data_IF_886732976022
#
_entry.id   IF_886732976022
#
_cell.length_a   1.000
_cell.length_b   1.000
_cell.length_c   1.000
_cell.angle_alpha   90.00
_cell.angle_beta   90.00
_cell.angle_gamma   90.00
#
_symmetry.space_group_name_H-M   'P 1'
#
loop_
_entity.id
_entity.type
_entity.pdbx_description
1 polymer ?
#
# COMPACT_ATOMS: atom_id res chain seq x y z
N UNK A 1 -3.90 34.93 -16.89
CA UNK A 1 -2.67 34.12 -16.70
C UNK A 1 -2.75 33.00 -15.64
N UNK A 2 -2.31 31.85 -16.07
CA UNK A 2 -2.52 30.63 -15.46
C UNK A 2 -1.05 30.57 -14.50
N UNK A 3 -0.89 30.70 -12.98
CA UNK A 3 0.45 30.34 -12.12
C UNK A 3 0.06 29.04 -11.91
N UNK A 4 0.91 28.74 -12.58
CA UNK A 4 1.45 26.70 -12.14
C UNK A 4 1.55 26.46 -11.11
N UNK A 5 1.22 25.39 -9.89
CA UNK A 5 1.44 24.94 -9.09
C UNK A 5 3.72 25.00 -8.78
N UNK A 6 3.93 24.67 -10.04
CA UNK A 6 5.31 23.99 -10.24
C UNK A 6 6.10 25.43 -10.24
N UNK A 7 5.55 26.73 -10.60
CA UNK A 7 5.99 27.80 -10.60
C UNK A 7 6.20 28.36 -9.28
N UNK A 8 5.18 28.31 -8.21
CA UNK A 8 4.52 28.75 -7.29
C UNK A 8 5.76 28.09 -6.33
N UNK A 9 5.77 27.25 -6.50
CA UNK A 9 7.21 26.30 -5.41
C UNK A 9 7.90 26.18 -5.86
N UNK A 10 8.95 26.56 -6.83
CA UNK A 10 10.10 26.90 -7.36
C UNK A 10 10.69 28.46 -7.08
N UNK A 11 9.91 29.25 -7.00
CA UNK A 11 9.84 30.71 -6.07
C UNK A 11 9.81 31.03 -4.86
N UNK A 12 9.40 29.91 -3.65
CA UNK A 12 9.12 29.65 -2.13
C UNK A 12 10.48 29.37 -2.00
N UNK A 13 11.57 28.77 -3.00
CA UNK A 13 12.64 27.62 -2.35
C UNK A 13 13.87 29.17 -2.82
N UNK A 14 13.25 29.64 -3.63
CA UNK A 14 14.80 30.51 -3.66
C UNK A 14 14.33 31.94 -2.88
N UNK A 15 13.09 32.19 -1.59
CA UNK A 15 13.27 32.98 -0.46
C UNK A 15 14.35 32.72 0.89
N UNK A 16 13.97 31.35 0.57
CA UNK A 16 14.72 30.72 1.68
C UNK A 16 16.35 30.91 2.43
N UNK A 17 16.63 30.87 0.91
CA UNK A 17 18.39 30.55 0.77
C UNK A 17 18.85 31.68 0.79
N UNK A 18 18.47 32.55 1.37
CA UNK A 18 19.54 33.91 1.28
C UNK A 18 19.53 34.51 2.47
N UNK A 19 19.41 33.74 3.33
CA UNK A 19 19.74 34.27 4.72
C UNK A 19 20.44 32.95 5.75
N UNK A 20 20.89 31.87 5.44
CA UNK A 20 21.96 31.43 5.84
C UNK A 20 23.36 31.20 5.60
N UNK A 21 23.85 32.04 5.98
CA UNK A 21 25.24 32.39 5.77
C UNK A 21 26.06 31.25 5.87
N UNK A 22 27.16 30.87 5.23
CA UNK A 22 28.31 30.69 5.18
C UNK A 22 29.06 30.07 6.25
N UNK A 23 28.86 29.22 6.26
CA UNK A 23 29.95 28.25 7.47
C UNK A 23 30.42 27.35 6.55
N UNK A 24 31.58 27.26 5.94
CA UNK A 24 32.32 26.30 5.14
C UNK A 24 32.58 25.41 6.00
N UNK A 25 32.34 23.94 5.96
CA UNK A 25 33.08 23.01 6.08
C UNK A 25 33.57 22.42 4.96
N UNK A 26 35.26 22.18 5.12
CA UNK A 26 35.87 21.53 4.13
C UNK A 26 35.85 19.97 4.82
N UNK A 27 34.82 19.41 3.80
CA UNK A 27 34.44 18.33 4.01
C UNK A 27 36.01 17.33 3.28
N UNK A 28 36.59 16.84 4.09
CA UNK A 28 37.66 16.19 3.59
C UNK A 28 37.28 14.56 3.19
N UNK A 29 37.35 14.69 2.01
CA UNK A 29 36.62 13.29 0.74
C UNK A 29 37.63 12.08 1.74
N UNK A 30 36.88 11.50 2.70
CA UNK A 30 37.53 10.18 3.73
C UNK A 30 36.72 9.39 2.38
N UNK A 31 37.32 8.17 1.69
CA UNK A 31 36.76 7.00 0.91
C UNK A 31 36.11 6.08 2.41
N UNK A 32 34.73 6.57 2.48
CA UNK A 32 34.02 6.01 3.28
C UNK A 32 33.81 4.42 3.00
N UNK A 33 34.47 3.33 3.55
CA UNK A 33 34.12 1.87 3.71
C UNK A 33 32.86 1.40 4.23
N UNK A 34 32.01 1.82 3.56
CA UNK A 34 30.45 1.25 4.08
C UNK A 34 30.41 -0.17 5.01
N UNK A 35 30.46 0.12 6.38
CA UNK A 35 30.36 -1.23 7.18
C UNK A 35 28.68 -1.80 6.91
N UNK A 36 29.11 -3.45 6.89
CA UNK A 36 27.52 -4.06 6.97
C UNK A 36 27.13 -3.21 7.88
N UNK A 37 27.39 -2.65 9.24
CA UNK A 37 26.31 -1.98 9.85
C UNK A 37 26.11 -0.47 9.90
N UNK A 38 26.65 0.07 8.69
CA UNK A 38 25.75 1.50 8.34
C UNK A 38 24.75 0.95 7.86
N UNK A 39 24.19 0.03 7.49
CA UNK A 39 22.67 -0.05 6.68
C UNK A 39 21.50 0.48 7.92
N UNK A 40 20.78 1.77 6.93
CA UNK A 40 19.63 1.63 7.93
C UNK A 40 18.59 0.22 7.83
N UNK A 41 18.57 -0.32 9.64
CA UNK A 41 17.51 -1.18 9.36
C UNK A 41 15.95 -1.24 8.61
N UNK A 42 15.72 -1.67 7.89
CA UNK A 42 14.54 -2.08 7.52
C UNK A 42 14.24 -3.24 7.72
N UNK A 43 12.63 -3.04 8.84
CA UNK A 43 11.63 -3.96 8.92
C UNK A 43 11.15 -4.86 8.34
N UNK A 44 10.72 -6.43 8.10
CA UNK A 44 9.90 -6.68 7.30
C UNK A 44 8.52 -6.30 7.70
N UNK A 45 7.74 -6.37 6.14
CA UNK A 45 6.47 -5.62 6.21
C UNK A 45 5.39 -7.34 6.68
N UNK A 46 4.88 -7.16 7.01
CA UNK A 46 3.96 -8.13 7.39
C UNK A 46 2.64 -7.58 6.85
N UNK A 47 1.96 -8.50 5.75
CA UNK A 47 0.03 -8.60 5.49
C UNK A 47 -0.71 -9.68 6.28
N UNK A 48 -1.86 -9.44 6.14
CA UNK A 48 -2.94 -10.33 6.22
C UNK A 48 -3.95 -10.20 5.28
N UNK A 49 -4.41 -11.81 5.06
CA UNK A 49 -4.64 -11.80 3.77
C UNK A 49 -6.83 -11.48 4.35
N UNK A 50 -7.45 -11.14 3.96
CA UNK A 50 -9.00 -11.17 4.93
C UNK A 50 -9.84 -11.97 4.96
N UNK A 51 -9.49 -13.50 4.16
CA UNK A 51 -9.25 -15.52 4.30
C UNK A 51 -9.23 -15.33 5.85
N UNK A 52 -8.14 -14.73 6.28
CA UNK A 52 -7.44 -15.22 7.48
C UNK A 52 -8.48 -15.14 8.84
N UNK A 53 -9.48 -14.37 8.23
CA UNK A 53 -11.05 -13.89 9.59
C UNK A 53 -12.13 -14.44 8.67
N UNK A 54 -11.94 -15.49 8.17
CA UNK A 54 -13.16 -16.12 7.63
C UNK A 54 -13.44 -17.12 7.91
N UNK A 55 -14.05 -17.65 8.86
CA UNK A 55 -13.60 -19.00 9.63
C UNK A 55 -14.44 -20.51 8.76
N UNK A 56 -14.88 -20.03 7.54
CA UNK A 56 -15.93 -20.71 6.76
C UNK A 56 -17.69 -21.15 7.51
N UNK A 57 -17.98 -19.98 8.47
CA UNK A 57 -18.81 -20.54 9.32
C UNK A 57 -20.15 -18.99 8.99
N UNK A 58 -21.28 -19.44 8.54
CA UNK A 58 -21.72 -18.58 8.07
C UNK A 58 -21.87 -16.67 8.97
N UNK A 59 -22.21 -17.29 10.42
CA UNK A 59 -22.05 -16.11 11.77
C UNK A 59 -20.55 -15.74 12.01
N UNK A 60 -19.21 -15.88 11.39
CA UNK A 60 -18.17 -15.75 11.98
C UNK A 60 -17.84 -14.85 10.33
N UNK A 61 -18.83 -14.53 9.03
CA UNK A 61 -18.34 -13.78 8.26
C UNK A 61 -17.95 -12.19 8.60
N UNK A 62 -16.70 -11.92 8.74
CA UNK A 62 -16.70 -10.17 8.92
C UNK A 62 -16.31 -9.90 7.29
N UNK A 63 -17.05 -8.75 7.34
CA UNK A 63 -16.99 -7.52 6.19
C UNK A 63 -15.56 -7.62 5.97
N UNK A 64 -15.32 -6.63 4.40
CA UNK A 64 -13.80 -6.88 4.30
C UNK A 64 -13.94 -5.21 4.92
N UNK A 65 -14.00 -4.20 5.14
CA UNK A 65 -14.32 -3.11 6.60
C UNK A 65 -13.63 -3.87 7.73
N UNK A 66 -14.60 -4.75 8.23
CA UNK A 66 -13.80 -5.22 9.32
C UNK A 66 -12.42 -5.82 9.58
N UNK A 67 -12.38 -6.71 8.42
CA UNK A 67 -10.81 -7.09 8.21
C UNK A 67 -9.74 -5.88 8.18
N UNK A 68 -10.26 -5.23 7.61
CA UNK A 68 -8.58 -3.68 7.20
C UNK A 68 -8.99 -3.32 9.09
N UNK A 69 -9.92 -2.98 9.66
CA UNK A 69 -9.89 -2.65 11.21
C UNK A 69 -9.47 -3.58 11.80
N UNK A 70 -9.28 -4.79 11.42
CA UNK A 70 -8.69 -5.87 12.93
C UNK A 70 -7.46 -6.28 11.77
N UNK A 71 -7.00 -5.77 11.28
CA UNK A 71 -5.82 -6.07 10.99
C UNK A 71 -4.98 -5.09 11.09
N UNK A 72 -5.67 -3.65 11.10
CA UNK A 72 -4.71 -2.38 11.69
C UNK A 72 -4.13 -2.57 13.39
N UNK A 73 -5.70 -3.41 13.91
CA UNK A 73 -5.33 -3.18 15.41
C UNK A 73 -4.97 -4.36 15.26
N UNK A 74 -4.51 -5.52 14.96
CA UNK A 74 -3.42 -6.70 15.11
C UNK A 74 -2.06 -6.08 14.70
N UNK A 75 -1.70 -5.21 14.48
CA UNK A 75 -0.78 -4.36 13.81
C UNK A 75 0.37 -4.90 12.86
N UNK A 76 -0.79 -5.05 11.62
CA UNK A 76 -0.11 -5.66 10.14
C UNK A 76 0.25 -4.40 9.44
N UNK A 77 0.75 -4.30 8.92
CA UNK A 77 1.49 -3.68 7.91
C UNK A 77 0.64 -3.20 6.80
N UNK A 78 0.09 -4.48 6.18
CA UNK A 78 -0.85 -4.31 5.11
C UNK A 78 -1.94 -5.68 4.52
N UNK A 79 -3.17 -5.59 4.35
CA UNK A 79 -3.96 -5.92 3.79
C UNK A 79 -4.02 -6.50 2.50
N UNK A 80 -4.46 -7.98 2.16
CA UNK A 80 -4.50 -8.65 1.15
C UNK A 80 -5.99 -8.89 0.94
N UNK A 81 -6.97 -8.44 -0.49
CA UNK A 81 -8.35 -8.77 -0.46
C UNK A 81 -8.44 -10.15 -0.93
N UNK A 82 -9.79 -10.45 -0.33
CA UNK A 82 -9.77 -11.72 -1.27
C UNK A 82 -11.62 -11.56 -2.12
N UNK A 83 -11.34 -11.56 -3.34
CA UNK A 83 -12.25 -11.19 -4.15
C UNK A 83 -13.53 -11.72 -3.78
N UNK A 84 -13.33 -12.97 -3.64
CA UNK A 84 -15.11 -13.74 -3.30
C UNK A 84 -15.74 -13.26 -2.04
N UNK A 85 -14.68 -12.48 -1.05
CA UNK A 85 -15.61 -11.64 -0.41
C UNK A 85 -16.43 -10.43 -0.54
N UNK A 86 -16.04 -9.78 -1.33
CA UNK A 86 -16.78 -8.85 -1.69
C UNK A 86 -18.20 -9.01 -2.60
N UNK A 87 -18.95 -8.23 -1.73
CA UNK A 87 -20.33 -8.28 -2.24
C UNK A 87 -20.71 -7.26 -3.02
N UNK A 88 -19.96 -6.08 -3.10
CA UNK A 88 -20.21 -5.05 -4.23
C UNK A 88 -18.49 -4.61 -4.66
N UNK A 89 -18.84 -4.67 -5.77
CA UNK A 89 -17.30 -3.76 -7.06
C UNK A 89 -17.88 -2.10 -7.28
N UNK A 90 -18.79 -1.84 -7.10
CA UNK A 90 -19.15 -0.48 -7.90
C UNK A 90 -17.94 0.53 -6.87
N UNK A 91 -17.41 1.61 -8.14
CA UNK A 91 -16.50 2.29 -7.88
C UNK A 91 -16.15 2.83 -6.14
N UNK A 92 -17.93 3.22 -6.08
CA UNK A 92 -18.45 3.85 -4.45
C UNK A 92 -17.68 3.20 -3.53
N UNK A 93 -17.59 1.51 -3.46
CA UNK A 93 -17.21 0.77 -2.47
C UNK A 93 -15.73 0.37 -2.49
N UNK A 94 -15.41 0.21 -3.68
CA UNK A 94 -13.70 0.64 -4.12
C UNK A 94 -13.27 1.72 -3.45
N UNK A 95 -13.61 3.01 -3.28
CA UNK A 95 -13.43 3.80 -2.80
C UNK A 95 -13.57 3.80 -1.27
N UNK A 96 -13.90 3.42 -0.66
CA UNK A 96 -14.48 3.38 0.51
C UNK A 96 -13.62 2.53 1.31
N UNK A 97 -13.16 1.35 0.76
CA UNK A 97 -12.40 0.44 0.95
C UNK A 97 -10.74 0.84 0.84
N UNK A 98 -10.22 1.27 -0.11
CA UNK A 98 -9.16 2.34 -0.02
C UNK A 98 -9.23 3.72 0.70
N UNK A 99 -10.09 4.46 1.22
CA UNK A 99 -10.19 5.25 1.93
C UNK A 99 -10.01 4.88 3.57
N UNK A 100 -10.76 3.24 3.52
CA UNK A 100 -10.53 2.33 5.29
C UNK A 100 -8.99 2.18 5.52
N UNK A 101 -8.60 1.30 4.67
CA UNK A 101 -7.13 1.05 4.52
C UNK A 101 -6.06 2.19 4.56
N UNK A 102 -6.16 3.50 3.57
CA UNK A 102 -5.28 4.67 4.57
C UNK A 102 -5.29 5.35 5.54
N UNK A 103 -7.06 5.27 5.76
CA UNK A 103 -7.21 5.97 7.47
C UNK A 103 -6.20 5.12 8.14
N UNK A 104 -6.62 3.90 7.99
CA UNK A 104 -5.92 2.78 9.09
C UNK A 104 -4.44 2.11 9.30
N UNK A 105 -3.69 2.74 8.42
CA UNK A 105 -2.25 2.84 7.64
C UNK A 105 -1.75 1.71 6.98
N UNK A 106 -2.75 1.21 6.93
CA UNK A 106 -2.71 -0.34 6.10
C UNK A 106 -2.14 -0.24 4.07
N UNK A 107 -1.35 -0.93 3.42
CA UNK A 107 -1.38 -1.15 2.34
C UNK A 107 -2.20 -2.06 2.11
N UNK A 108 -2.80 -1.78 0.68
CA UNK A 108 -3.88 -2.41 0.48
C UNK A 108 -2.87 -3.69 -1.17
N UNK A 109 -2.07 -4.70 -0.41
CA UNK A 109 -1.34 -4.89 -1.17
C UNK A 109 -1.27 -6.15 -1.81
N UNK A 110 -2.40 -6.51 -2.45
CA UNK A 110 -2.87 -7.50 -2.85
C UNK A 110 -4.94 -8.00 -3.34
N UNK A 111 -5.03 -8.68 -4.22
CA UNK A 111 -6.00 -9.19 -4.48
C UNK A 111 -5.72 -10.50 -5.03
N UNK A 112 -6.89 -11.41 -4.43
CA UNK A 112 -6.57 -13.01 -4.34
C UNK A 112 -8.03 -13.14 -5.00
N UNK A 113 -7.31 -13.77 -6.62
CA UNK A 113 -8.93 -14.19 -7.30
C UNK A 113 -8.88 -15.61 -7.24
N UNK A 114 -10.10 -16.16 -7.10
CA UNK A 114 -10.27 -18.05 -7.57
C UNK A 114 -9.66 -18.58 -8.64
N UNK A 115 -8.94 -18.12 -9.27
CA UNK A 115 -9.03 -18.51 -11.27
C UNK A 115 -8.12 -19.91 -10.69
N UNK A 116 -8.89 -20.91 -11.68
CA UNK A 116 -8.05 -22.02 -12.44
C UNK A 116 -7.63 -21.81 -14.01
N UNK A 117 -6.37 -21.95 -13.92
CA UNK A 117 -6.11 -22.05 -15.16
C UNK A 117 -5.34 -23.20 -15.85
N UNK A 118 -5.87 -24.37 -15.51
CA UNK A 118 -5.25 -25.42 -15.68
C UNK A 118 -6.21 -26.59 -15.77
N UNK A 119 -7.60 -25.91 -16.53
CA UNK A 119 -9.04 -26.90 -16.32
C UNK A 119 -8.78 -27.25 -17.79
N UNK A 120 -9.20 -28.55 -18.07
CA UNK A 120 -8.82 -29.40 -19.44
C UNK A 120 -9.45 -28.67 -20.18
N UNK A 121 -10.59 -27.98 -19.71
CA UNK A 121 -11.57 -27.24 -21.43
C UNK A 121 -11.38 -26.08 -21.25
N UNK A 122 -11.58 -25.90 -22.64
CA UNK A 122 -10.82 -24.45 -23.57
C UNK A 122 -11.59 -23.31 -22.36
N UNK A 123 -13.15 -23.44 -22.86
CA UNK A 123 -13.83 -22.41 -22.12
C UNK A 123 -14.06 -22.35 -20.75
N UNK A 124 -13.96 -22.58 -19.90
CA UNK A 124 -13.65 -22.86 -18.48
C UNK A 124 -12.23 -21.88 -18.21
N UNK A 125 -11.06 -22.30 -18.99
CA UNK A 125 -9.99 -21.49 -18.71
C UNK A 125 -10.13 -20.34 -19.35
N UNK A 126 -10.78 -19.85 -20.54
CA UNK A 126 -11.12 -18.34 -20.78
C UNK A 126 -12.02 -17.05 -19.76
N UNK A 127 -13.03 -18.18 -19.45
CA UNK A 127 -13.64 -17.73 -18.42
C UNK A 127 -13.03 -17.13 -17.05
N UNK A 128 -12.11 -17.65 -16.60
CA UNK A 128 -10.96 -17.93 -15.99
C UNK A 128 -10.09 -16.11 -16.56
N UNK A 129 -9.93 -16.33 -17.80
CA UNK A 129 -9.01 -15.33 -18.17
C UNK A 129 -10.01 -13.60 -18.12
N UNK A 130 -11.29 -13.86 -18.83
CA UNK A 130 -12.13 -12.55 -18.50
C UNK A 130 -12.45 -11.86 -17.28
N UNK A 131 -12.18 -12.88 -16.44
CA UNK A 131 -12.70 -12.39 -14.53
C UNK A 131 -11.66 -11.75 -14.22
#
# INVERSE_FOLDING_TARGET
>A
MSLSRRHFLASSAAAGAALVGSAGSSAQAGTATTRLDDTPFVPNRIAVSTYSFWRYNDDTKLSIEDCIEQAARMGFDGVEILHVQMEDESNATLQKLKRRAFVNGLDLCGLSTHQDFVKPNVEERKENIEH
#
